data_IF_171041753001
#
_entry.id   IF_171041753001
#
_cell.length_a   1.000
_cell.length_b   1.000
_cell.length_c   1.000
_cell.angle_alpha   90.00
_cell.angle_beta   90.00
_cell.angle_gamma   90.00
#
_symmetry.space_group_name_H-M   'P 1'
#
loop_
_entity.id
_entity.type
_entity.pdbx_description
1 polymer ?
#
# COMPACT_ATOMS: atom_id res chain seq x y z
N UNK A 1 -32.83 3.42 -14.47
CA UNK A 1 -31.95 2.16 -14.74
C UNK A 1 -30.64 1.84 -13.84
N UNK A 2 -30.33 1.40 -12.79
CA UNK A 2 -29.69 0.89 -11.76
C UNK A 2 -28.16 -0.21 -12.48
N UNK A 3 -27.26 0.41 -12.73
CA UNK A 3 -26.08 -0.04 -13.27
C UNK A 3 -25.92 -1.47 -12.71
N UNK A 4 -25.51 -2.55 -13.14
CA UNK A 4 -25.00 -3.55 -12.44
C UNK A 4 -23.98 -3.06 -11.42
N UNK A 5 -24.05 -3.89 -9.92
CA UNK A 5 -23.19 -3.33 -8.89
C UNK A 5 -21.95 -4.20 -9.39
N UNK A 6 -20.67 -4.06 -9.48
CA UNK A 6 -19.56 -4.83 -9.56
C UNK A 6 -19.36 -4.71 -7.75
N UNK A 7 -19.00 -6.15 -7.10
CA UNK A 7 -18.89 -6.04 -5.71
C UNK A 7 -17.44 -7.08 -6.13
N UNK A 8 -16.17 -6.40 -5.67
CA UNK A 8 -14.75 -6.69 -5.23
C UNK A 8 -14.88 -7.47 -4.50
N UNK A 9 -14.24 -8.70 -4.25
CA UNK A 9 -13.68 -9.74 -3.19
C UNK A 9 -12.38 -9.44 -3.10
N UNK A 10 -11.70 -9.24 -2.40
CA UNK A 10 -10.25 -9.01 -1.72
C UNK A 10 -10.24 -9.79 -0.37
N UNK A 11 -9.02 -10.65 -0.70
CA UNK A 11 -8.58 -11.32 0.62
C UNK A 11 -6.76 -11.21 0.92
N UNK A 12 -6.77 -10.40 1.74
CA UNK A 12 -5.14 -9.99 2.34
C UNK A 12 -4.49 -11.29 3.05
N UNK A 13 -2.94 -11.49 2.41
CA UNK A 13 -2.20 -12.59 3.11
C UNK A 13 -1.32 -11.05 4.54
N UNK A 14 -1.42 -11.83 5.68
CA UNK A 14 -0.85 -11.25 6.25
C UNK A 14 0.33 -11.07 6.75
N UNK A 15 1.26 -11.83 6.26
CA UNK A 15 2.57 -12.28 6.35
C UNK A 15 3.63 -11.40 6.41
N UNK A 16 3.11 -10.01 5.19
CA UNK A 16 4.15 -8.57 5.54
C UNK A 16 3.73 -7.76 6.20
N UNK A 17 2.89 -7.81 7.32
CA UNK A 17 2.50 -7.56 8.64
C UNK A 17 2.35 -7.82 10.24
N UNK A 18 3.47 -9.06 9.88
CA UNK A 18 3.27 -9.80 11.15
C UNK A 18 2.24 -10.79 11.49
N UNK A 19 1.01 -10.66 10.91
CA UNK A 19 0.09 -11.38 11.19
C UNK A 19 0.44 -13.27 10.46
N UNK A 20 -0.48 -13.72 10.68
CA UNK A 20 -0.39 -15.68 9.83
C UNK A 20 -0.34 -15.70 8.10
N UNK A 21 0.66 -15.89 7.43
CA UNK A 21 0.56 -16.09 6.27
C UNK A 21 -0.60 -17.12 6.00
N UNK A 22 -0.97 -17.06 4.29
CA UNK A 22 -1.85 -18.09 3.79
C UNK A 22 -0.37 -19.71 3.21
N UNK A 23 -1.20 -20.43 3.59
CA UNK A 23 -0.43 -21.56 3.05
C UNK A 23 -0.19 -21.56 1.06
N UNK A 24 0.92 -22.36 1.23
CA UNK A 24 1.27 -22.37 -0.09
C UNK A 24 0.74 -22.83 -1.37
N UNK A 25 -0.43 -23.20 -0.62
CA UNK A 25 -1.22 -23.88 -1.79
C UNK A 25 -2.63 -23.85 -0.97
N UNK A 26 -3.68 -23.59 -1.28
CA UNK A 26 -5.06 -24.38 -0.80
C UNK A 26 -6.26 -24.30 -1.85
N UNK A 27 -7.67 -24.83 -1.55
CA UNK A 27 -8.58 -24.66 -2.35
C UNK A 27 -9.58 -23.48 -1.84
N UNK A 28 -9.68 -22.22 -2.74
CA UNK A 28 -10.79 -21.21 -2.52
C UNK A 28 -12.02 -21.45 -2.61
N UNK A 29 -13.15 -21.81 -1.92
CA UNK A 29 -14.63 -22.45 -2.22
C UNK A 29 -15.26 -21.15 -2.34
N UNK A 30 -15.73 -20.59 -3.12
CA UNK A 30 -16.64 -19.42 -3.31
C UNK A 30 -18.46 -20.18 -3.37
N UNK A 31 -19.22 -19.54 -2.30
CA UNK A 31 -20.16 -20.23 -2.56
C UNK A 31 -20.96 -18.90 -2.53
N UNK A 32 -22.10 -18.69 -3.72
CA UNK A 32 -22.72 -17.35 -3.97
C UNK A 32 -24.30 -17.80 -3.96
N UNK A 33 -25.15 -17.09 -3.30
CA UNK A 33 -26.52 -17.06 -3.71
C UNK A 33 -27.26 -16.02 -4.25
N UNK A 34 -28.02 -16.27 -5.21
CA UNK A 34 -28.32 -15.21 -5.75
C UNK A 34 -29.92 -15.41 -5.62
N UNK A 35 -30.85 -14.41 -5.24
CA UNK A 35 -32.10 -13.91 -4.93
C UNK A 35 -32.74 -14.80 -6.21
N UNK A 36 -33.92 -15.31 -6.07
CA UNK A 36 -34.42 -16.24 -6.92
C UNK A 36 -33.85 -17.58 -7.26
N UNK A 37 -32.65 -17.88 -7.02
CA UNK A 37 -31.88 -19.29 -7.60
C UNK A 37 -32.24 -20.03 -6.12
N UNK A 38 -32.17 -21.30 -6.46
CA UNK A 38 -32.64 -22.15 -4.87
C UNK A 38 -31.21 -22.61 -4.41
N UNK A 39 -30.33 -22.99 -5.47
CA UNK A 39 -28.78 -23.72 -5.46
C UNK A 39 -28.01 -22.48 -5.12
N UNK A 40 -27.09 -22.97 -4.54
CA UNK A 40 -25.74 -21.86 -4.67
C UNK A 40 -24.75 -21.76 -5.63
N UNK A 41 -24.13 -20.61 -6.29
CA UNK A 41 -23.14 -21.06 -7.82
C UNK A 41 -21.83 -21.28 -6.43
N UNK A 42 -21.38 -22.62 -6.86
CA UNK A 42 -20.37 -23.12 -6.22
C UNK A 42 -18.76 -22.66 -7.25
N UNK A 43 -17.69 -21.78 -6.91
CA UNK A 43 -16.84 -21.78 -7.56
C UNK A 43 -15.42 -22.30 -7.08
N UNK A 44 -14.87 -23.30 -7.35
CA UNK A 44 -13.40 -23.87 -6.77
C UNK A 44 -12.69 -23.21 -7.30
N UNK A 45 -11.52 -22.51 -6.72
CA UNK A 45 -10.25 -21.78 -7.36
C UNK A 45 -9.03 -22.36 -6.71
N UNK A 46 -8.25 -23.11 -7.34
CA UNK A 46 -6.68 -23.95 -6.88
C UNK A 46 -6.34 -22.85 -6.53
N UNK A 47 -5.72 -21.97 -5.46
CA UNK A 47 -4.72 -21.06 -5.30
C UNK A 47 -3.66 -21.31 -4.97
N UNK A 48 -2.51 -20.97 -5.50
CA UNK A 48 -0.88 -21.23 -5.40
C UNK A 48 -0.24 -20.06 -5.30
N UNK A 49 0.91 -19.69 -4.43
CA UNK A 49 1.60 -18.76 -4.57
C UNK A 49 2.49 -19.02 -5.42
N UNK A 50 2.95 -17.80 -5.81
CA UNK A 50 4.19 -17.09 -6.58
C UNK A 50 5.13 -17.34 -6.16
N UNK A 51 6.24 -18.38 -6.69
CA UNK A 51 7.82 -18.66 -6.39
C UNK A 51 8.38 -17.99 -7.39
N UNK A 52 8.18 -17.03 -8.47
CA UNK A 52 8.98 -16.01 -9.21
C UNK A 52 8.94 -14.84 -8.04
N UNK A 53 9.97 -14.41 -7.32
CA UNK A 53 10.10 -13.06 -6.67
C UNK A 53 11.43 -12.87 -6.03
N UNK A 54 11.52 -11.27 -5.94
CA UNK A 54 12.76 -10.91 -5.43
C UNK A 54 12.35 -10.09 -4.23
N UNK A 55 12.86 -10.35 -2.92
CA UNK A 55 12.49 -9.61 -1.53
C UNK A 55 13.58 -8.96 -1.55
N UNK A 56 13.98 -7.45 -1.14
CA UNK A 56 14.54 -6.70 -0.22
C UNK A 56 14.25 -6.63 1.28
N UNK A 57 15.34 -5.94 1.77
CA UNK A 57 14.55 -6.07 3.27
C UNK A 57 15.29 -5.04 3.90
N UNK A 58 15.64 -3.85 2.85
CA UNK A 58 16.69 -2.70 3.12
C UNK A 58 16.67 -2.09 5.13
N UNK A 59 15.58 -1.91 5.66
CA UNK A 59 15.24 -1.67 6.96
C UNK A 59 16.32 0.04 6.67
N UNK A 60 15.87 0.55 6.35
CA UNK A 60 16.12 2.17 5.95
C UNK A 60 15.74 2.88 6.32
N UNK A 61 16.13 4.16 7.06
CA UNK A 61 15.01 4.89 8.35
C UNK A 61 15.81 6.33 7.32
N UNK A 62 14.45 7.25 7.65
CA UNK A 62 14.64 8.64 7.28
C UNK A 62 13.53 9.53 8.53
N UNK A 63 13.57 10.49 8.85
CA UNK A 63 13.79 11.41 10.10
C UNK A 63 12.82 13.19 9.30
N UNK A 64 12.58 13.17 9.77
CA UNK A 64 11.65 14.72 9.07
C UNK A 64 10.55 15.32 10.25
N UNK A 65 11.20 16.43 10.98
CA UNK A 65 10.11 16.92 12.50
C UNK A 65 9.93 15.68 13.48
N UNK A 66 8.63 15.06 13.75
CA UNK A 66 8.43 14.27 14.50
C UNK A 66 8.36 13.43 14.09
N UNK A 67 8.48 12.67 12.11
CA UNK A 67 8.24 11.53 11.59
C UNK A 67 9.57 11.02 11.33
N UNK A 68 9.38 9.63 11.86
CA UNK A 68 10.49 8.65 11.32
C UNK A 68 9.77 7.90 10.42
N UNK A 69 10.28 7.97 9.22
CA UNK A 69 9.99 6.66 7.98
C UNK A 69 10.65 6.00 7.53
N UNK A 70 10.48 4.57 8.08
CA UNK A 70 11.09 2.87 7.68
C UNK A 70 10.97 2.54 6.43
N UNK A 71 11.30 2.10 5.39
CA UNK A 71 11.43 1.03 4.42
C UNK A 71 11.63 -0.15 5.05
N UNK A 72 10.64 -1.22 5.59
CA UNK A 72 11.30 -2.63 5.68
C UNK A 72 11.63 -3.47 5.36
N UNK A 73 10.69 -3.34 3.44
CA UNK A 73 10.72 -4.43 2.98
C UNK A 73 10.14 -4.23 1.84
N UNK A 74 10.94 -4.79 0.46
CA UNK A 74 10.25 -4.79 -1.19
C UNK A 74 10.03 -5.99 -1.52
N UNK A 75 8.66 -6.23 -2.11
CA UNK A 75 8.89 -7.88 -3.08
C UNK A 75 8.15 -7.22 -4.27
N UNK A 76 9.17 -7.79 -5.24
CA UNK A 76 8.86 -7.85 -6.37
C UNK A 76 8.46 -9.03 -6.90
N UNK A 77 7.18 -9.30 -7.57
CA UNK A 77 6.53 -10.67 -8.29
C UNK A 77 6.13 -9.81 -10.05
N UNK A 78 5.92 -11.01 -10.64
CA UNK A 78 5.71 -10.54 -11.81
C UNK A 78 4.49 -9.98 -12.20
N UNK A 79 3.45 -10.22 -10.92
CA UNK A 79 1.91 -8.94 -11.11
C UNK A 79 1.85 -8.00 -10.26
N UNK A 80 2.82 -7.95 -9.61
CA UNK A 80 2.52 -6.97 -8.14
C UNK A 80 4.15 -6.60 -7.72
N UNK A 81 4.46 -5.58 -6.86
CA UNK A 81 5.30 -5.03 -6.59
C UNK A 81 4.61 -5.05 -4.69
N UNK A 82 5.39 -5.24 -4.04
CA UNK A 82 4.48 -4.61 -2.72
C UNK A 82 5.86 -3.91 -1.77
N UNK A 83 5.48 -2.96 -1.14
CA UNK A 83 6.38 -2.67 0.03
C UNK A 83 6.13 -2.87 1.34
N UNK A 84 6.25 -2.72 2.35
CA UNK A 84 6.02 -2.57 3.78
C UNK A 84 7.12 -1.88 4.15
N UNK A 85 5.93 -0.78 4.74
CA UNK A 85 7.01 1.11 5.41
C UNK A 85 6.55 0.51 7.04
N UNK A 86 6.79 1.21 8.04
CA UNK A 86 6.56 2.25 9.09
C UNK A 86 6.70 3.36 9.19
N UNK A 87 5.94 3.92 9.95
CA UNK A 87 6.00 5.45 10.45
C UNK A 87 5.64 5.51 11.78
N UNK A 88 6.48 6.21 12.30
CA UNK A 88 6.38 6.48 13.97
C UNK A 88 6.68 7.93 14.25
N UNK A 89 5.64 8.38 15.09
CA UNK A 89 5.52 9.78 15.79
C UNK A 89 6.43 9.69 16.77
N UNK A 90 7.64 10.31 16.65
CA UNK A 90 8.75 10.80 17.93
C UNK A 90 8.18 11.48 18.83
N UNK A 91 6.99 12.40 18.84
CA UNK A 91 6.56 13.04 19.68
C UNK A 91 5.95 12.18 20.82
N UNK A 92 4.93 11.00 20.47
CA UNK A 92 4.67 10.14 21.34
C UNK A 92 2.80 11.01 20.85
N UNK A 93 2.73 11.72 19.58
CA UNK A 93 1.70 11.78 18.95
C UNK A 93 1.04 11.01 18.46
N UNK A 94 -0.53 10.44 18.47
CA UNK A 94 -1.32 9.36 17.47
C UNK A 94 -1.58 9.48 16.12
N UNK A 95 -1.45 8.76 15.31
CA UNK A 95 -1.68 9.29 13.84
C UNK A 95 -2.96 9.47 13.89
N UNK A 96 -4.14 9.16 14.72
CA UNK A 96 -5.79 9.31 14.46
C UNK A 96 -5.79 10.84 14.69
N UNK A 97 -4.60 11.36 15.64
CA UNK A 97 -5.01 13.26 15.62
C UNK A 97 -3.70 13.63 15.04
N UNK A 98 -2.99 13.54 14.08
CA UNK A 98 -2.18 14.28 13.48
C UNK A 98 -2.82 14.18 11.92
N UNK A 99 -3.22 15.32 11.69
CA UNK A 99 -3.62 15.45 9.95
C UNK A 99 -2.66 15.20 9.11
N UNK A 100 -1.39 15.80 9.21
CA UNK A 100 -0.40 15.35 8.61
C UNK A 100 -0.10 13.92 8.21
N UNK A 101 -0.08 13.41 9.32
CA UNK A 101 0.40 11.72 9.07
C UNK A 101 -0.83 10.92 9.17
N UNK A 102 -1.98 11.36 8.99
CA UNK A 102 -2.84 10.45 8.36
C UNK A 102 -3.16 10.65 6.74
N UNK A 103 -2.46 11.48 6.36
CA UNK A 103 -2.59 12.05 4.62
C UNK A 103 -1.19 11.40 4.24
N UNK A 104 -0.26 10.67 4.79
CA UNK A 104 0.80 10.45 3.97
C UNK A 104 0.68 9.67 3.16
N UNK A 105 0.77 9.48 1.70
CA UNK A 105 0.91 8.64 0.74
C UNK A 105 2.71 8.12 0.17
N UNK A 106 2.81 7.17 -0.34
CA UNK A 106 4.24 7.27 -0.65
C UNK A 106 3.81 6.91 -2.40
N UNK A 107 4.86 7.79 -3.27
CA UNK A 107 4.95 7.35 -4.38
C UNK A 107 6.37 6.47 -4.74
N UNK A 108 6.47 5.26 -6.27
CA UNK A 108 7.50 4.25 -6.47
C UNK A 108 8.03 4.66 -7.55
N UNK A 109 9.21 5.31 -7.69
CA UNK A 109 10.10 5.03 -9.06
C UNK A 109 11.20 4.51 -9.38
N UNK A 110 11.03 3.92 -11.12
CA UNK A 110 12.04 3.19 -11.55
C UNK A 110 13.33 4.24 -11.33
N UNK A 111 14.44 3.28 -11.74
CA UNK A 111 15.52 4.08 -12.42
C UNK A 111 15.77 5.22 -13.51
N UNK A 112 14.34 4.92 -13.88
CA UNK A 112 14.68 5.63 -15.41
C UNK A 112 12.98 7.26 -15.02
N UNK A 113 13.12 7.05 -13.39
CA UNK A 113 11.68 8.13 -13.40
C UNK A 113 10.49 7.58 -13.66
N UNK A 114 10.59 6.78 -14.00
CA UNK A 114 9.24 6.04 -14.05
C UNK A 114 8.22 5.92 -13.27
N UNK A 115 7.18 6.63 -12.36
CA UNK A 115 6.52 6.47 -11.43
C UNK A 115 5.23 4.84 -11.94
N UNK A 116 5.59 4.02 -10.79
CA UNK A 116 4.39 3.08 -10.32
C UNK A 116 3.10 3.27 -9.94
N UNK A 117 2.28 2.55 -10.58
CA UNK A 117 0.49 2.87 -9.98
C UNK A 117 0.64 2.08 -8.74
N UNK A 118 -0.38 2.86 -7.48
CA UNK A 118 -0.43 1.77 -6.21
C UNK A 118 -1.95 1.71 -7.18
N UNK A 119 -1.78 0.06 -6.84
CA UNK A 119 -3.32 -0.41 -6.72
C UNK A 119 -4.03 -0.99 -5.51
N UNK A 120 -3.31 -0.40 -4.52
CA UNK A 120 -4.21 -0.55 -3.16
C UNK A 120 -3.49 -0.62 -2.07
N UNK A 121 -3.79 -0.91 -0.82
CA UNK A 121 -2.51 -0.53 0.39
C UNK A 121 -3.86 -0.71 1.85
N UNK A 122 -2.96 -1.62 2.84
CA UNK A 122 -3.52 -1.83 3.89
C UNK A 122 -2.52 -1.39 4.98
N UNK A 123 -3.41 -0.95 5.87
CA UNK A 123 -2.77 -0.83 7.04
C UNK A 123 -3.04 -0.67 8.46
N UNK A 124 -2.28 -0.67 9.51
CA UNK A 124 -3.25 -0.66 10.96
C UNK A 124 -1.52 -0.25 11.65
N UNK A 125 -2.26 0.61 13.25
CA UNK A 125 -1.72 1.33 13.67
C UNK A 125 -1.44 0.44 15.53
N UNK A 126 -0.66 0.43 15.76
CA UNK A 126 -0.19 -0.24 17.23
C UNK A 126 -1.03 0.63 18.28
N UNK A 127 -1.43 -0.27 19.39
CA UNK A 127 -1.78 -0.02 20.77
C UNK A 127 -2.26 1.10 21.15
N UNK A 128 -0.82 1.67 20.94
CA UNK A 128 -0.83 3.37 21.55
C UNK A 128 -1.02 4.16 20.69
N UNK A 129 -1.06 3.96 18.97
CA UNK A 129 -1.51 4.87 17.93
C UNK A 129 -0.46 5.84 17.68
N UNK A 130 0.96 5.16 17.75
CA UNK A 130 1.73 6.20 17.93
C UNK A 130 3.03 5.79 16.59
N UNK A 131 2.69 3.82 16.12
CA UNK A 131 3.11 3.37 15.36
C UNK A 131 2.38 2.87 14.01
N UNK A 132 2.40 3.58 12.67
CA UNK A 132 1.60 2.88 11.52
C UNK A 132 2.37 1.89 10.68
N UNK A 133 1.98 0.78 10.14
CA UNK A 133 2.62 -0.12 9.61
C UNK A 133 1.79 -0.20 8.44
N UNK A 134 2.30 0.18 6.93
CA UNK A 134 1.43 0.21 5.79
C UNK A 134 1.90 -0.76 4.74
N UNK A 135 1.26 -1.86 3.75
CA UNK A 135 1.58 -2.82 3.10
C UNK A 135 0.95 -2.33 1.81
N UNK A 136 1.54 -1.65 0.86
CA UNK A 136 1.15 -0.87 -0.09
C UNK A 136 1.50 -1.80 -1.68
N UNK A 137 0.75 -1.80 -2.20
CA UNK A 137 1.04 -2.35 -3.63
C UNK A 137 0.90 -2.10 -5.09
N UNK A 138 1.98 -1.94 -5.57
CA UNK A 138 1.95 -0.99 -6.83
C UNK A 138 1.76 -1.89 -8.36
N UNK A 139 1.67 -1.48 -9.36
CA UNK A 139 1.72 -2.80 -10.85
C UNK A 139 3.07 -2.96 -10.29
N UNK A 140 3.51 -4.15 -10.97
CA UNK A 140 4.57 -4.81 -11.37
C UNK A 140 6.03 -3.62 -12.31
N UNK A 141 7.11 -4.09 -12.00
CA UNK A 141 8.02 -3.32 -12.97
C UNK A 141 7.99 -3.77 -14.44
N UNK A 142 8.14 -3.38 -15.40
CA UNK A 142 8.87 -3.97 -17.00
C UNK A 142 9.58 -5.12 -16.87
N UNK A 143 10.35 -4.62 -16.28
CA UNK A 143 11.35 -5.36 -16.10
C UNK A 143 12.42 -4.26 -14.41
N UNK A 144 13.02 -5.86 -14.04
CA UNK A 144 13.82 -5.53 -12.88
C UNK A 144 14.76 -4.11 -12.99
N UNK A 145 14.15 -3.21 -12.29
CA UNK A 145 14.84 -1.78 -12.03
C UNK A 145 16.27 -1.83 -11.37
N UNK A 146 17.22 -1.18 -12.13
CA UNK A 146 18.81 -0.78 -11.12
C UNK A 146 18.31 -0.37 -9.61
N UNK A 147 17.44 0.38 -9.56
CA UNK A 147 17.16 1.43 -8.34
C UNK A 147 16.12 1.50 -8.28
N UNK A 148 15.30 1.44 -7.33
CA UNK A 148 13.81 1.62 -6.77
C UNK A 148 13.90 2.75 -5.67
N UNK A 149 13.32 4.39 -5.93
CA UNK A 149 13.21 5.85 -5.22
C UNK A 149 11.71 5.58 -4.87
N UNK A 150 11.45 5.80 -3.56
CA UNK A 150 10.50 5.65 -2.61
C UNK A 150 10.31 7.34 -2.47
N UNK A 151 9.16 8.28 -1.91
CA UNK A 151 8.97 9.98 -2.32
C UNK A 151 7.54 9.70 -1.78
N UNK A 152 7.78 9.76 0.18
CA UNK A 152 6.96 10.09 0.90
C UNK A 152 6.18 11.64 0.47
N UNK A 153 4.97 11.57 0.14
CA UNK A 153 4.21 13.04 0.10
C UNK A 153 2.87 12.89 1.19
N UNK A 154 2.28 14.41 1.25
CA UNK A 154 0.96 14.83 1.69
C UNK A 154 0.32 15.30 0.67
N UNK A 155 -1.19 14.92 1.10
CA UNK A 155 -1.97 15.47 0.07
C UNK A 155 -2.67 16.56 0.90
N UNK A 156 -2.50 18.00 -0.10
CA UNK A 156 -3.26 19.11 0.11
C UNK A 156 -4.51 19.37 0.37
N UNK A 157 -4.94 19.66 1.98
CA UNK A 157 -6.71 19.82 1.80
C UNK A 157 -6.83 21.79 1.63
N UNK A 158 -7.99 21.69 1.73
CA UNK A 158 -8.80 22.88 1.06
C UNK A 158 -8.92 23.87 2.47
N UNK A 159 -8.37 25.24 2.51
CA UNK A 159 -8.21 25.72 3.88
C UNK A 159 -9.49 26.07 4.92
N UNK A 160 -10.50 26.28 4.71
CA UNK A 160 -11.77 26.73 5.00
C UNK A 160 -12.60 24.96 4.57
N UNK A 161 -12.05 24.28 4.60
CA UNK A 161 -13.33 22.97 4.20
C UNK A 161 -12.36 21.10 4.60
N UNK A 162 -12.86 21.41 5.80
CA UNK A 162 -12.11 20.29 6.14
C UNK A 162 -12.40 18.75 5.65
N UNK A 163 -11.33 18.09 5.37
CA UNK A 163 -11.57 16.82 3.86
C UNK A 163 -11.74 17.17 3.55
N UNK A 164 -11.51 18.33 2.58
CA UNK A 164 -11.54 18.42 0.77
C UNK A 164 -10.49 18.80 0.37
N UNK A 165 -9.98 17.87 -0.68
CA UNK A 165 -8.85 17.81 -1.08
C UNK A 165 -8.79 19.60 -1.79
N UNK A 166 -7.53 19.97 -1.88
CA UNK A 166 -7.40 21.07 -2.75
C UNK A 166 -6.87 19.78 -4.68
N UNK A 167 -7.49 20.19 -5.57
CA UNK A 167 -7.32 19.39 -6.48
C UNK A 167 -6.53 20.39 -7.71
N UNK A 168 -5.66 19.29 -8.84
CA UNK A 168 -4.89 19.86 -9.74
C UNK A 168 -5.40 20.15 -11.16
N UNK A 169 -5.05 20.36 -12.11
CA UNK A 169 -5.69 20.46 -13.60
C UNK A 169 -6.41 19.22 -14.15
N UNK A 170 -5.76 17.52 -13.46
CA UNK A 170 -6.71 16.85 -13.51
C UNK A 170 -7.54 16.50 -13.08
N UNK A 171 -8.08 17.13 -11.99
CA UNK A 171 -8.99 17.04 -10.95
C UNK A 171 -8.47 15.94 -9.69
N UNK A 172 -6.80 16.39 -10.01
CA UNK A 172 -6.68 14.83 -8.52
C UNK A 172 -6.01 15.37 -7.80
N UNK A 173 -5.68 15.01 -5.95
CA UNK A 173 -5.27 15.30 -5.14
C UNK A 173 -3.99 16.16 -5.45
N UNK A 174 -3.86 17.42 -5.33
CA UNK A 174 -2.59 17.81 -5.37
C UNK A 174 -2.15 17.29 -3.89
N UNK A 175 -0.42 16.98 -4.10
CA UNK A 175 0.27 16.41 -3.24
C UNK A 175 1.56 17.40 -3.02
N UNK A 176 2.31 17.19 -2.01
CA UNK A 176 3.40 17.90 -1.78
C UNK A 176 4.38 16.62 -0.99
N UNK A 177 5.76 16.48 -1.95
CA UNK A 177 6.71 15.68 -1.51
C UNK A 177 7.48 15.96 -0.37
N UNK A 178 7.98 15.18 0.33
CA UNK A 178 8.50 15.85 1.75
C UNK A 178 10.29 14.86 1.55
N UNK A 179 10.81 15.65 0.65
CA UNK A 179 12.27 15.35 0.00
C UNK A 179 13.53 14.70 1.10
N UNK A 180 13.04 14.89 2.31
CA UNK A 180 13.88 14.37 3.65
C UNK A 180 13.41 13.13 4.19
N UNK A 181 12.51 12.74 4.15
CA UNK A 181 12.28 11.35 3.41
C UNK A 181 12.28 10.40 2.53
N UNK A 182 12.70 11.08 1.69
CA UNK A 182 13.33 10.18 0.29
C UNK A 182 14.13 8.97 0.55
N UNK A 183 14.26 7.97 0.21
CA UNK A 183 14.93 6.97 -0.19
C UNK A 183 14.59 6.30 -1.03
N UNK A 184 16.17 6.21 -2.07
CA UNK A 184 16.92 5.15 -3.10
C UNK A 184 17.57 4.37 -2.54
N UNK A 185 16.85 3.08 -3.00
CA UNK A 185 17.53 1.87 -2.94
C UNK A 185 18.32 1.28 -4.04
N UNK A 186 19.15 0.39 -4.22
CA UNK A 186 20.13 -0.08 -5.20
C UNK A 186 19.32 -1.63 -5.28
N UNK A 187 19.22 -2.24 -6.38
CA UNK A 187 18.07 -3.21 -6.85
C UNK A 187 19.49 -4.62 -7.41
N UNK A 188 20.41 -5.23 -6.37
CA UNK A 188 21.78 -5.80 -6.52
C UNK A 188 21.12 -7.23 -6.70
#
# INVERSE_FOLDING_TARGET
MCAPGAGNLEFSDLSNQGGSPFPEQFDLTLLTTVKGIQEPFKIDIPVKKIEDYMTLQPNVSREYENIRFTVEKIKLTPITTNITTQMVLTDNSKFTLSPLAMSVGVDMFDDQGNKLNLINGNGWNATDGSVQTMDLRYHPFEAVPKTITLKPYVRLYEENQMGVYQLDENNEPKIQYIPELEVTLPIN
#
